data_IF_758692368311
#
_entry.id   IF_758692368311
#
_cell.length_a   1.000
_cell.length_b   1.000
_cell.length_c   1.000
_cell.angle_alpha   90.00
_cell.angle_beta   90.00
_cell.angle_gamma   90.00
#
_symmetry.space_group_name_H-M   'P 1'
#
loop_
_entity.id
_entity.type
_entity.pdbx_description
1 polymer ?
#
# COMPACT_ATOMS: atom_id res chain seq x y z
N UNK A 1 16.88 18.07 22.62
CA UNK A 1 15.61 18.56 21.83
C UNK A 1 15.67 17.30 21.07
N UNK A 2 14.07 17.34 20.59
CA UNK A 2 13.65 15.77 20.03
C UNK A 2 13.99 16.29 18.41
N UNK A 3 14.58 17.95 17.73
CA UNK A 3 15.18 17.74 16.48
C UNK A 3 16.32 16.96 16.60
N UNK A 4 17.37 16.86 17.57
CA UNK A 4 18.41 16.56 17.74
C UNK A 4 19.19 15.19 17.53
N UNK A 5 17.64 14.21 17.88
CA UNK A 5 17.84 13.53 18.31
C UNK A 5 17.22 12.08 17.30
N UNK A 6 16.18 12.95 16.12
CA UNK A 6 14.72 12.40 15.73
C UNK A 6 14.90 12.80 14.75
N UNK A 7 15.24 13.62 14.14
CA UNK A 7 14.89 14.51 12.72
C UNK A 7 16.45 14.39 12.11
N UNK A 8 16.74 14.69 10.85
CA UNK A 8 17.30 14.97 10.11
C UNK A 8 16.95 16.51 9.49
N UNK A 9 17.60 17.55 9.46
CA UNK A 9 17.27 18.68 8.14
C UNK A 9 17.55 18.69 6.81
N UNK A 10 17.53 19.42 6.01
CA UNK A 10 17.36 19.12 4.47
C UNK A 10 18.80 19.37 4.20
N UNK A 11 19.37 20.54 5.19
CA UNK A 11 21.27 20.89 5.36
C UNK A 11 22.40 19.55 5.97
N UNK A 12 21.60 18.87 6.61
CA UNK A 12 22.51 18.13 6.58
C UNK A 12 22.67 16.71 6.20
N UNK A 13 20.79 16.59 5.57
CA UNK A 13 21.18 15.47 4.42
C UNK A 13 21.35 15.57 3.21
N UNK A 14 21.73 17.05 2.83
CA UNK A 14 22.67 17.53 1.37
C UNK A 14 23.86 17.33 1.62
N UNK A 15 24.21 17.51 3.18
CA UNK A 15 25.81 17.16 2.85
C UNK A 15 26.08 16.10 2.95
N UNK A 16 25.17 14.82 3.54
CA UNK A 16 25.68 13.75 3.11
C UNK A 16 25.42 13.01 1.85
N UNK A 17 24.54 13.81 0.94
CA UNK A 17 24.60 13.33 -0.57
C UNK A 17 25.79 13.72 -1.20
N UNK A 18 26.40 15.08 -1.05
CA UNK A 18 27.29 15.83 -1.30
C UNK A 18 28.64 15.01 -0.80
N UNK A 19 28.58 14.13 -0.10
CA UNK A 19 29.75 13.37 0.78
C UNK A 19 30.23 11.80 -0.15
N UNK A 20 28.66 11.65 -0.80
CA UNK A 20 29.41 10.17 -1.62
C UNK A 20 29.65 10.51 -2.76
N UNK A 21 30.89 9.74 -2.95
CA UNK A 21 31.81 9.99 -4.17
C UNK A 21 31.11 8.94 -5.26
N UNK A 22 30.13 8.61 -5.69
CA UNK A 22 29.21 7.81 -6.29
C UNK A 22 28.86 9.32 -7.66
N UNK A 23 29.23 8.68 -8.72
CA UNK A 23 28.95 9.84 -9.83
C UNK A 23 27.31 9.75 -10.14
N UNK A 24 26.59 8.49 -10.00
CA UNK A 24 25.02 8.56 -10.25
C UNK A 24 24.98 8.02 -9.29
N UNK A 25 23.84 8.76 -8.10
CA UNK A 25 23.02 8.72 -7.40
C UNK A 25 21.35 8.68 -7.57
N UNK A 26 20.86 7.49 -6.97
CA UNK A 26 19.40 7.48 -7.08
C UNK A 26 18.76 7.70 -5.53
N UNK A 27 17.80 8.99 -5.07
CA UNK A 27 17.53 9.28 -4.30
C UNK A 27 16.01 9.06 -4.32
N UNK A 28 15.21 8.36 -3.45
CA UNK A 28 14.12 7.70 -3.43
C UNK A 28 13.06 7.74 -2.12
N UNK A 29 12.24 9.04 -1.70
CA UNK A 29 11.45 9.70 -0.47
C UNK A 29 10.18 9.52 -0.27
N UNK A 30 9.76 8.02 0.40
CA UNK A 30 8.57 7.98 0.79
C UNK A 30 8.29 8.27 1.93
N UNK A 31 7.63 9.84 1.76
CA UNK A 31 7.06 10.52 3.21
C UNK A 31 6.58 11.70 2.44
N UNK A 32 5.58 11.58 3.81
CA UNK A 32 4.45 13.09 3.63
C UNK A 32 5.25 14.27 3.21
N UNK A 33 4.72 15.20 2.30
CA UNK A 33 5.54 16.50 1.95
C UNK A 33 7.08 16.55 1.39
N UNK A 34 7.58 15.49 1.05
CA UNK A 34 8.62 15.11 0.52
C UNK A 34 9.30 15.65 -0.72
N UNK A 35 8.18 16.03 -1.18
CA UNK A 35 7.99 17.13 -2.75
C UNK A 35 8.87 18.82 -2.34
N UNK A 36 8.52 19.01 -0.94
CA UNK A 36 9.29 20.06 -1.19
C UNK A 36 10.77 19.68 -0.72
N UNK A 37 11.29 18.65 -0.33
CA UNK A 37 13.16 18.33 -0.65
C UNK A 37 13.38 18.56 -2.06
N UNK A 38 12.16 17.90 -2.79
CA UNK A 38 12.63 18.10 -3.95
C UNK A 38 13.03 19.49 -5.29
N UNK A 39 11.90 20.10 -4.50
CA UNK A 39 12.01 21.85 -4.88
C UNK A 39 13.07 22.27 -4.38
N UNK A 40 13.88 22.06 -3.08
CA UNK A 40 14.79 22.80 -2.31
C UNK A 40 16.15 22.09 -3.28
N UNK A 41 16.12 20.74 -3.70
CA UNK A 41 17.21 20.06 -4.85
C UNK A 41 17.09 21.09 -5.75
N UNK A 42 16.02 21.03 -6.28
CA UNK A 42 16.14 21.40 -7.96
C UNK A 42 16.27 23.12 -7.91
N UNK A 43 15.44 24.25 -6.67
CA UNK A 43 16.48 25.40 -6.74
C UNK A 43 17.76 25.47 -6.30
N UNK A 44 18.36 24.86 -5.69
CA UNK A 44 19.75 24.30 -5.24
C UNK A 44 20.69 23.97 -6.51
N UNK A 45 20.53 23.28 -7.30
CA UNK A 45 20.81 22.91 -8.82
C UNK A 45 20.86 23.65 -9.78
N UNK A 46 19.82 24.90 -9.78
CA UNK A 46 19.71 25.71 -10.28
C UNK A 46 20.16 27.11 -10.05
N UNK A 47 21.09 27.67 -9.07
CA UNK A 47 21.72 27.98 -8.77
C UNK A 47 23.17 28.69 -9.55
N UNK A 48 23.46 28.00 -10.54
CA UNK A 48 24.25 27.83 -11.09
C UNK A 48 24.54 28.71 -12.56
N UNK A 49 25.67 29.96 -13.03
CA UNK A 49 25.61 30.58 -13.96
C UNK A 49 25.74 29.97 -15.14
N UNK A 50 25.06 30.74 -16.33
CA UNK A 50 25.09 30.26 -17.81
C UNK A 50 26.43 29.37 -18.29
N UNK A 51 27.22 29.72 -17.92
CA UNK A 51 28.26 29.22 -17.93
C UNK A 51 28.67 27.95 -17.22
N UNK A 52 28.83 27.83 -15.98
CA UNK A 52 28.64 26.37 -15.32
C UNK A 52 27.62 25.76 -16.08
N UNK A 53 26.85 25.96 -16.63
CA UNK A 53 25.43 24.66 -17.10
C UNK A 53 26.29 24.30 -17.98
N UNK A 54 26.83 24.80 -19.00
CA UNK A 54 27.63 24.47 -19.93
C UNK A 54 28.51 23.09 -20.38
N UNK A 55 29.37 23.84 -19.13
CA UNK A 55 30.67 22.46 -18.51
C UNK A 55 29.51 21.61 -18.08
N UNK A 56 29.01 21.60 -16.87
CA UNK A 56 28.00 20.80 -16.16
C UNK A 56 27.24 19.41 -17.42
N UNK A 57 26.67 20.40 -18.68
CA UNK A 57 25.28 19.53 -19.86
C UNK A 57 26.66 18.87 -20.41
N UNK A 58 28.42 18.74 -20.42
CA UNK A 58 29.43 17.79 -20.79
C UNK A 58 29.42 16.89 -19.92
N UNK A 59 29.43 16.91 -18.57
CA UNK A 59 29.21 15.90 -17.68
C UNK A 59 28.07 15.22 -17.18
N UNK A 60 26.93 16.51 -17.69
CA UNK A 60 25.73 15.46 -17.20
C UNK A 60 24.99 14.23 -17.76
N UNK A 61 25.34 13.43 -18.44
CA UNK A 61 25.03 12.15 -18.88
C UNK A 61 26.06 10.90 -18.41
N UNK A 62 26.88 11.60 -17.73
CA UNK A 62 28.11 10.76 -16.66
C UNK A 62 27.90 10.85 -15.21
N UNK A 63 27.22 11.99 -14.85
CA UNK A 63 27.36 12.04 -13.37
C UNK A 63 25.84 13.26 -13.03
N UNK A 64 25.47 12.52 -11.69
CA UNK A 64 23.82 13.21 -11.41
C UNK A 64 23.37 12.52 -10.34
N UNK A 65 22.27 13.37 -9.67
CA UNK A 65 21.18 12.61 -8.73
C UNK A 65 19.99 12.47 -9.36
N UNK A 66 19.79 10.97 -9.28
CA UNK A 66 18.19 11.31 -9.40
C UNK A 66 16.88 10.98 -8.54
N UNK A 67 16.08 11.76 -8.06
CA UNK A 67 15.60 12.17 -7.32
C UNK A 67 13.97 11.82 -7.62
N UNK A 68 13.21 10.62 -6.25
CA UNK A 68 11.65 10.34 -7.36
C UNK A 68 11.08 10.61 -5.69
N UNK A 69 9.73 12.00 -5.71
CA UNK A 69 9.58 11.65 -3.51
C UNK A 69 7.83 11.42 -4.06
N UNK A 70 7.33 10.77 -3.03
CA UNK A 70 5.84 10.35 -2.95
C UNK A 70 5.26 11.55 -2.15
N UNK A 71 4.36 12.53 -3.03
CA UNK A 71 3.79 13.55 -2.73
C UNK A 71 2.36 13.39 -2.26
N UNK A 72 1.64 12.72 -1.29
CA UNK A 72 0.49 12.55 -0.46
C UNK A 72 -0.16 13.77 -0.14
N UNK A 73 -1.70 13.93 -0.82
CA UNK A 73 -2.08 14.73 0.13
C UNK A 73 -2.94 14.38 1.89
N UNK A 74 -1.78 14.29 2.72
CA UNK A 74 -2.67 14.58 3.48
C UNK A 74 -3.94 13.99 4.27
N UNK A 75 -4.32 12.54 3.73
CA UNK A 75 -5.16 12.05 3.95
C UNK A 75 -5.50 10.53 3.94
N UNK A 76 -5.82 9.70 5.39
CA UNK A 76 -5.89 8.41 5.53
C UNK A 76 -4.85 7.30 5.61
N UNK A 77 -4.31 7.13 6.25
CA UNK A 77 -3.34 5.64 7.03
C UNK A 77 -3.75 4.97 6.86
N UNK A 78 -5.32 4.37 7.10
CA UNK A 78 -6.00 3.16 6.70
C UNK A 78 -6.07 2.79 5.87
N UNK A 79 -6.20 3.68 4.67
CA UNK A 79 -6.33 3.28 2.80
C UNK A 79 -4.90 2.68 2.59
N UNK A 80 -4.38 3.30 2.96
CA UNK A 80 -2.90 2.91 2.63
C UNK A 80 -2.30 1.24 2.89
N UNK A 81 -3.27 1.15 4.27
CA UNK A 81 -2.98 -0.13 5.35
C UNK A 81 -2.78 -1.49 4.16
N UNK A 82 -4.04 -1.24 3.32
CA UNK A 82 -4.27 -2.27 2.60
C UNK A 82 -3.02 -2.58 1.37
N UNK A 83 -2.13 -1.90 0.58
CA UNK A 83 -0.91 -2.11 0.49
C UNK A 83 0.13 -3.00 1.14
N UNK A 84 0.13 -2.41 2.63
CA UNK A 84 1.51 -2.92 3.18
C UNK A 84 2.35 -2.40 3.44
N UNK A 85 2.72 -1.04 2.87
CA UNK A 85 3.58 0.08 2.37
C UNK A 85 3.02 1.34 1.72
N UNK A 86 4.13 2.56 1.61
CA UNK A 86 3.65 3.24 1.14
C UNK A 86 3.72 3.09 -0.35
N UNK A 87 2.49 3.66 -1.01
CA UNK A 87 2.19 3.68 -2.53
C UNK A 87 3.37 3.60 -3.29
N UNK A 88 4.30 4.61 -2.69
CA UNK A 88 5.50 4.85 -3.83
C UNK A 88 6.39 3.58 -3.63
N UNK A 89 6.74 3.31 -2.67
CA UNK A 89 7.84 1.59 -2.55
C UNK A 89 7.19 0.69 -3.06
N UNK A 90 5.90 0.77 -3.09
CA UNK A 90 4.97 -0.47 -3.64
C UNK A 90 5.24 -0.39 -5.15
N UNK A 91 4.88 0.47 -5.84
CA UNK A 91 5.02 0.90 -7.02
C UNK A 91 6.18 0.38 -7.27
N UNK A 92 7.52 0.76 -6.73
CA UNK A 92 8.71 0.57 -6.92
C UNK A 92 8.89 -0.94 -7.11
N UNK A 93 8.44 -1.48 -5.94
CA UNK A 93 8.94 -3.38 -5.98
C UNK A 93 8.08 -3.54 -7.33
N UNK A 94 6.84 -3.35 -7.12
CA UNK A 94 5.93 -4.08 -8.22
C UNK A 94 6.89 -3.98 -9.89
N UNK A 95 7.18 -2.56 -10.25
CA UNK A 95 8.54 -2.31 -10.98
C UNK A 95 9.74 -3.27 -10.98
N UNK A 96 10.27 -3.64 -9.92
CA UNK A 96 11.43 -4.07 -10.10
C UNK A 96 11.14 -5.76 -10.02
N UNK A 97 9.77 -6.02 -9.88
CA UNK A 97 9.12 -7.50 -10.30
C UNK A 97 9.13 -8.16 -11.36
N UNK A 98 9.19 -7.23 -12.24
CA UNK A 98 9.03 -7.75 -13.29
C UNK A 98 8.25 -6.65 -14.39
N UNK A 99 7.28 -5.41 -13.90
CA UNK A 99 6.52 -5.10 -14.31
C UNK A 99 7.06 -3.47 -15.02
N UNK A 100 8.49 -3.70 -15.00
CA UNK A 100 9.15 -2.26 -15.06
C UNK A 100 10.27 -2.70 -15.72
N UNK A 101 10.55 -3.68 -15.99
CA UNK A 101 12.29 -4.21 -16.45
C UNK A 101 12.50 -4.39 -18.01
N UNK A 102 13.83 -3.58 -18.40
CA UNK A 102 14.33 -3.06 -19.42
C UNK A 102 14.91 -4.84 -19.54
N UNK A 103 14.60 -5.70 -21.01
CA UNK A 103 14.76 -6.75 -21.66
C UNK A 103 14.13 -7.87 -20.83
N UNK A 104 13.03 -7.53 -19.60
CA UNK A 104 12.65 -8.28 -18.83
C UNK A 104 13.85 -8.61 -17.66
N UNK A 105 15.05 -7.62 -17.66
CA UNK A 105 15.90 -8.27 -16.49
C UNK A 105 16.46 -7.41 -16.05
N UNK A 106 16.38 -6.03 -16.85
CA UNK A 106 17.34 -4.89 -15.93
C UNK A 106 16.42 -4.01 -15.44
N UNK A 107 16.84 -3.32 -14.12
CA UNK A 107 16.21 -2.42 -13.31
C UNK A 107 16.88 -1.40 -14.04
N UNK A 108 15.97 -0.24 -15.04
CA UNK A 108 16.67 0.55 -15.59
C UNK A 108 16.09 2.27 -14.84
N UNK A 109 16.67 2.86 -14.26
CA UNK A 109 15.94 3.71 -13.31
C UNK A 109 14.91 5.02 -13.98
N UNK A 110 14.75 5.06 -15.12
CA UNK A 110 13.90 6.04 -15.76
C UNK A 110 12.54 5.50 -16.01
N UNK A 111 12.90 4.22 -16.50
CA UNK A 111 11.60 3.08 -16.61
C UNK A 111 10.96 2.80 -15.38
N UNK A 112 11.77 2.46 -14.30
CA UNK A 112 11.49 2.13 -12.60
C UNK A 112 10.68 3.83 -12.42
N UNK A 113 11.09 4.48 -12.45
CA UNK A 113 10.21 5.86 -12.19
C UNK A 113 8.64 6.49 -12.81
N UNK A 114 9.01 6.34 -13.66
CA UNK A 114 7.89 6.74 -14.81
C UNK A 114 6.64 5.35 -14.64
N UNK A 115 7.13 4.33 -14.40
CA UNK A 115 6.10 3.05 -14.04
C UNK A 115 5.61 3.80 -12.53
N UNK A 116 6.57 4.01 -11.70
CA UNK A 116 5.95 4.63 -10.14
C UNK A 116 5.29 5.47 -10.47
N UNK A 117 5.58 6.72 -11.01
CA UNK A 117 4.79 8.07 -11.40
C UNK A 117 3.34 7.95 -12.18
N UNK A 118 3.02 6.77 -13.09
CA UNK A 118 2.10 6.48 -13.46
C UNK A 118 1.14 5.28 -12.37
N UNK A 119 1.71 4.23 -11.99
CA UNK A 119 0.81 3.78 -10.92
C UNK A 119 0.62 4.33 -9.74
N UNK A 120 1.42 5.20 -9.48
CA UNK A 120 0.89 5.83 -7.68
C UNK A 120 -0.82 6.36 -7.66
N UNK A 121 -0.73 7.29 -8.72
CA UNK A 121 -2.54 7.74 -9.16
C UNK A 121 -3.20 6.94 -8.74
N UNK A 122 -3.17 5.82 -9.53
CA UNK A 122 -4.36 4.88 -9.83
C UNK A 122 -4.32 3.90 -8.41
N UNK A 123 -3.27 4.15 -7.76
CA UNK A 123 -3.11 2.81 -6.46
C UNK A 123 -3.97 3.72 -5.10
N UNK A 124 -3.98 5.47 -5.95
CA UNK A 124 -4.23 6.22 -5.05
C UNK A 124 -5.95 6.79 -5.10
N UNK A 125 -6.06 7.18 -6.37
CA UNK A 125 -7.92 6.82 -6.72
C UNK A 125 -8.35 5.63 -6.34
N UNK A 126 -7.86 4.47 -6.37
CA UNK A 126 -8.36 3.29 -6.13
C UNK A 126 -8.23 3.53 -4.27
N UNK A 127 -7.99 3.88 -3.97
CA UNK A 127 -8.46 4.16 -2.23
C UNK A 127 -8.93 5.74 -1.31
N UNK A 128 -9.42 6.59 -2.79
CA UNK A 128 -10.17 7.49 -2.43
C UNK A 128 -9.16 9.04 -2.13
N UNK A 129 -7.61 8.59 -2.19
CA UNK A 129 -6.14 9.53 -1.95
C UNK A 129 -5.96 10.06 -3.68
N UNK A 130 -5.06 11.47 -3.36
CA UNK A 130 -4.57 11.76 -4.54
C UNK A 130 -2.90 11.36 -4.36
N UNK A 131 -2.24 11.43 -5.30
CA UNK A 131 -0.74 11.11 -5.16
C UNK A 131 -0.15 11.00 -6.13
N UNK A 132 0.81 12.34 -6.38
CA UNK A 132 1.66 11.77 -7.77
C UNK A 132 3.09 12.42 -7.27
N UNK A 133 3.79 11.10 -7.42
CA UNK A 133 5.33 11.25 -7.41
C UNK A 133 5.97 12.43 -8.42
N UNK A 134 6.89 13.13 -7.60
CA UNK A 134 7.58 14.33 -8.17
C UNK A 134 8.85 13.88 -8.93
N UNK A 135 9.27 14.10 -9.71
CA UNK A 135 10.93 13.69 -9.88
C UNK A 135 11.73 14.65 -10.66
N UNK A 136 12.73 14.55 -9.77
CA UNK A 136 13.99 15.33 -10.47
C UNK A 136 15.30 14.20 -11.02
N UNK A 137 15.90 14.86 -12.21
CA UNK A 137 16.94 14.91 -12.50
C UNK A 137 17.68 15.58 -13.34
N UNK A 138 19.03 15.45 -13.80
CA UNK A 138 20.13 16.61 -14.52
C UNK A 138 19.33 16.52 -15.81
N UNK A 139 18.86 17.59 -16.46
CA UNK A 139 18.63 18.32 -17.95
C UNK A 139 19.47 17.00 -19.03
N UNK A 140 19.28 16.33 -19.75
CA UNK A 140 19.91 15.47 -20.42
C UNK A 140 20.48 14.20 -20.15
N UNK A 141 20.35 14.49 -18.78
CA UNK A 141 20.34 13.19 -18.04
C UNK A 141 20.02 11.67 -18.76
N UNK A 142 21.36 10.61 -19.32
CA UNK A 142 21.15 9.60 -19.44
C UNK A 142 20.72 8.52 -17.99
N UNK A 143 19.35 7.96 -18.87
CA UNK A 143 19.11 6.24 -17.99
C UNK A 143 20.22 5.84 -17.82
N UNK A 144 20.29 5.01 -16.66
CA UNK A 144 21.12 3.54 -16.04
C UNK A 144 20.77 2.47 -15.60
N UNK A 145 21.00 1.33 -15.59
CA UNK A 145 20.40 -0.02 -14.71
C UNK A 145 21.05 0.01 -13.67
N UNK A 146 20.37 -0.05 -12.12
CA UNK A 146 20.44 0.13 -11.06
C UNK A 146 20.47 -1.70 -10.80
N UNK A 147 20.29 -2.81 -11.61
CA UNK A 147 19.99 -3.88 -10.67
C UNK A 147 19.76 -5.15 -11.73
N UNK A 148 19.97 -6.23 -11.79
CA UNK A 148 19.67 -7.11 -12.61
C UNK A 148 18.85 -7.95 -11.80
N UNK A 149 17.53 -8.27 -12.47
CA UNK A 149 16.66 -9.16 -11.50
C UNK A 149 16.98 -10.58 -12.33
N UNK A 150 17.24 -11.64 -11.74
CA UNK A 150 17.20 -12.97 -12.47
C UNK A 150 16.51 -13.73 -11.23
N UNK A 151 16.52 -15.75 -11.67
CA UNK A 151 15.87 -16.20 -11.35
C UNK A 151 16.76 -16.49 -9.03
N UNK A 152 17.25 -15.68 -8.95
CA UNK A 152 17.70 -15.48 -7.86
C UNK A 152 17.66 -14.64 -6.85
N UNK A 153 17.42 -13.53 -7.68
CA UNK A 153 16.86 -12.13 -6.80
C UNK A 153 15.26 -12.29 -6.09
N UNK A 154 14.95 -12.51 -5.42
CA UNK A 154 13.36 -12.18 -4.24
C UNK A 154 13.57 -10.82 -4.29
N UNK A 155 12.18 -10.45 -4.77
CA UNK A 155 11.74 -8.57 -4.43
C UNK A 155 10.45 -8.76 -3.75
N UNK A 156 10.02 -8.57 -2.50
CA UNK A 156 9.05 -9.09 -1.71
C UNK A 156 8.04 -7.94 -2.07
N UNK A 157 7.59 -8.17 -3.07
CA UNK A 157 6.27 -7.30 -3.06
C UNK A 157 4.94 -7.68 -2.52
N UNK A 158 4.90 -6.85 -1.30
CA UNK A 158 3.51 -6.89 -0.79
C UNK A 158 2.05 -7.23 -1.38
N UNK A 159 1.47 -8.12 -1.00
CA UNK A 159 0.04 -8.43 -1.45
C UNK A 159 -0.94 -7.50 -0.91
N UNK A 160 -1.75 -7.22 -1.92
CA UNK A 160 -2.80 -6.09 -1.83
C UNK A 160 -3.61 -6.75 -0.65
N UNK A 161 -4.09 -6.50 0.65
CA UNK A 161 -4.49 -6.92 1.47
C UNK A 161 -6.31 -6.46 1.23
N UNK A 162 -7.51 -7.97 1.26
CA UNK A 162 -8.67 -7.70 1.05
C UNK A 162 -9.07 -6.67 2.48
N UNK A 163 -9.75 -5.77 2.24
CA UNK A 163 -10.63 -4.58 2.85
C UNK A 163 -11.51 -5.22 3.22
N UNK A 164 -11.82 -5.09 4.59
CA UNK A 164 -13.38 -5.67 4.98
C UNK A 164 -14.09 -4.56 6.07
N UNK A 165 -15.33 -4.43 6.05
CA UNK A 165 -15.82 -3.47 6.07
C UNK A 165 -17.04 -4.11 7.10
N UNK A 166 -18.01 -2.84 7.67
CA UNK A 166 -19.12 -3.58 8.53
C UNK A 166 -19.78 -5.00 7.95
N UNK A 167 -20.05 -6.10 9.21
CA UNK A 167 -20.66 -7.21 8.77
C UNK A 167 -22.38 -6.89 9.01
N UNK A 168 -22.93 -7.44 8.74
CA UNK A 168 -24.56 -7.65 8.68
C UNK A 168 -25.07 -9.07 9.23
N UNK A 169 -25.66 -9.10 10.26
CA UNK A 169 -26.32 -10.65 10.81
C UNK A 169 -27.38 -10.06 11.62
N UNK A 170 -28.47 -10.71 11.65
CA UNK A 170 -29.79 -10.71 11.90
C UNK A 170 -30.41 -12.03 12.27
N UNK A 171 -31.02 -12.45 13.65
CA UNK A 171 -31.35 -13.41 13.62
C UNK A 171 -33.32 -13.32 13.25
N UNK A 172 -33.56 -14.14 12.40
CA UNK A 172 -34.51 -14.43 11.72
C UNK A 172 -35.65 -14.25 11.76
N UNK A 173 -35.86 -13.67 13.54
CA UNK A 173 -37.31 -14.03 13.83
C UNK A 173 -37.14 -12.60 14.74
N UNK A 174 -35.79 -12.25 15.12
CA UNK A 174 -36.09 -10.77 16.25
C UNK A 174 -35.53 -9.74 15.50
N UNK A 175 -35.39 -9.81 13.74
CA UNK A 175 -35.11 -8.86 13.18
C UNK A 175 -33.75 -7.90 13.33
N UNK A 176 -32.82 -8.71 14.47
CA UNK A 176 -31.81 -7.69 15.52
C UNK A 176 -30.93 -8.76 15.57
N UNK A 177 -29.40 -8.44 16.20
CA UNK A 177 -28.45 -9.18 16.22
C UNK A 177 -28.38 -9.13 17.43
N UNK A 178 -29.11 -10.41 18.04
CA UNK A 178 -29.30 -10.67 19.86
C UNK A 178 -28.30 -11.04 19.98
N UNK A 179 -27.31 -11.89 19.57
CA UNK A 179 -26.39 -12.37 19.82
C UNK A 179 -24.94 -11.71 19.76
N UNK A 180 -24.96 -10.52 19.01
CA UNK A 180 -23.73 -9.45 18.62
C UNK A 180 -22.93 -9.85 17.84
N UNK A 181 -23.42 -10.81 16.62
CA UNK A 181 -22.14 -11.69 15.99
C UNK A 181 -21.66 -10.35 15.14
N UNK A 182 -21.69 -9.24 14.63
CA UNK A 182 -21.78 -8.64 14.03
C UNK A 182 -20.20 -7.85 15.04
N UNK A 183 -21.19 -7.43 16.20
CA UNK A 183 -19.55 -6.80 16.97
C UNK A 183 -18.45 -7.63 17.63
N UNK A 184 -18.95 -9.28 17.47
CA UNK A 184 -18.16 -10.06 18.27
C UNK A 184 -16.66 -10.22 16.61
N UNK A 185 -18.09 -10.31 15.18
CA UNK A 185 -16.89 -10.59 14.20
C UNK A 185 -15.78 -9.41 13.96
N UNK A 186 -16.42 -7.89 14.15
CA UNK A 186 -15.60 -6.95 13.95
C UNK A 186 -14.28 -7.02 14.69
N UNK A 187 -14.77 -6.74 16.43
CA UNK A 187 -13.52 -7.37 16.96
C UNK A 187 -12.24 -8.45 16.77
N UNK A 188 -12.81 -9.35 16.00
CA UNK A 188 -12.11 -10.11 15.27
C UNK A 188 -11.12 -9.93 14.26
N UNK A 189 -12.11 -9.23 13.29
CA UNK A 189 -11.08 -8.65 12.46
C UNK A 189 -10.44 -7.45 12.73
N UNK A 190 -10.78 -6.54 13.33
CA UNK A 190 -9.72 -5.35 14.05
C UNK A 190 -8.48 -5.79 14.96
N UNK A 191 -8.35 -6.93 15.60
CA UNK A 191 -7.21 -8.03 15.89
C UNK A 191 -6.27 -8.42 15.08
N UNK A 192 -6.58 -8.91 14.02
CA UNK A 192 -6.16 -9.05 12.18
C UNK A 192 -5.50 -8.01 12.56
N UNK A 193 -5.91 -7.03 12.09
CA UNK A 193 -5.74 -5.76 11.17
C UNK A 193 -4.52 -4.83 12.54
N UNK A 194 -5.06 -5.08 13.43
CA UNK A 194 -3.78 -4.58 14.63
C UNK A 194 -2.30 -5.37 14.40
N UNK A 195 -2.40 -6.49 13.80
CA UNK A 195 -0.75 -6.99 13.35
C UNK A 195 0.12 -6.17 12.18
N UNK A 196 -0.94 -5.10 11.71
CA UNK A 196 -0.24 -4.06 11.14
C UNK A 196 0.60 -4.43 9.35
N UNK A 197 1.87 -4.73 9.29
CA UNK A 197 2.06 -4.67 8.41
C UNK A 197 2.15 -6.86 8.04
N UNK A 198 1.88 -7.76 8.67
CA UNK A 198 1.59 -8.82 8.83
C UNK A 198 0.61 -9.27 8.72
N UNK A 199 -0.58 -8.05 8.97
CA UNK A 199 -1.99 -8.66 8.73
C UNK A 199 -2.10 -9.00 7.49
N UNK A 200 -3.61 -10.19 7.38
CA UNK A 200 -3.81 -10.66 6.51
C UNK A 200 -4.95 -9.97 5.76
N UNK A 201 -5.40 -8.99 6.17
CA UNK A 201 -6.50 -8.27 6.33
C UNK A 201 -6.40 -6.91 6.66
N UNK A 202 -7.31 -5.73 5.85
CA UNK A 202 -7.74 -4.34 6.66
C UNK A 202 -9.29 -4.56 7.06
N UNK A 203 -9.53 -3.95 8.35
CA UNK A 203 -11.03 -3.69 8.77
C UNK A 203 -10.84 -1.98 9.11
N UNK A 204 -12.18 -1.97 8.26
CA UNK A 204 -11.74 -0.26 8.42
C UNK A 204 -13.98 -0.31 8.91
N UNK A 205 -14.31 0.38 9.67
CA UNK A 205 -15.62 0.82 10.32
C UNK A 205 -16.36 1.59 9.62
N UNK A 206 -16.86 1.45 8.30
CA UNK A 206 -17.93 1.91 7.08
C UNK A 206 -18.49 1.34 6.94
N UNK A 207 -19.60 1.69 6.32
CA UNK A 207 -20.22 0.98 5.87
C UNK A 207 -20.52 0.41 4.25
N UNK A 208 -20.26 1.53 3.40
CA UNK A 208 -19.28 0.93 2.15
C UNK A 208 -17.94 1.61 1.63
N UNK A 209 -17.27 0.91 1.26
CA UNK A 209 -16.04 0.67 0.57
C UNK A 209 -15.86 0.44 -0.94
N UNK A 210 -15.31 1.17 -1.22
CA UNK A 210 -14.98 0.48 -2.95
C UNK A 210 -14.31 -0.62 -3.04
N UNK A 211 -14.93 -1.73 -3.62
CA UNK A 211 -14.07 -3.52 -3.84
C UNK A 211 -13.80 -3.61 -2.12
N UNK A 212 -14.31 -3.58 -1.30
CA UNK A 212 -14.48 -4.10 0.19
C UNK A 212 -15.47 -5.11 0.42
N UNK A 213 -15.06 -5.85 0.93
CA UNK A 213 -15.58 -7.22 1.76
C UNK A 213 -16.42 -7.14 3.11
N UNK A 214 -17.18 -7.44 2.73
CA UNK A 214 -18.69 -7.82 3.57
C UNK A 214 -19.04 -8.91 3.74
N UNK A 215 -19.28 -9.54 4.81
CA UNK A 215 -19.95 -10.74 5.83
C UNK A 215 -21.54 -10.33 5.51
N UNK A 216 -22.92 -10.64 5.38
CA UNK A 216 -24.23 -10.44 5.22
C UNK A 216 -24.86 -11.55 5.32
N UNK A 217 -26.06 -11.88 6.27
CA UNK A 217 -26.75 -13.47 6.59
C UNK A 217 -27.50 -13.11 7.65
N UNK A 218 -28.36 -14.23 7.85
CA UNK A 218 -29.56 -14.68 9.20
C UNK A 218 -29.00 -15.62 9.85
N UNK A 219 -28.87 -15.96 11.09
CA UNK A 219 -29.07 -16.62 12.17
C UNK A 219 -30.10 -17.23 12.81
N UNK A 220 -30.72 -18.16 12.95
CA UNK A 220 -31.74 -19.12 13.37
C UNK A 220 -30.98 -19.61 15.21
N UNK A 221 -31.53 -19.13 16.14
CA UNK A 221 -31.18 -19.48 17.62
C UNK A 221 -32.29 -20.93 17.96
N UNK A 222 -31.76 -21.85 18.03
CA UNK A 222 -32.96 -22.84 18.63
C UNK A 222 -32.31 -24.18 19.64
N UNK A 223 -33.12 -24.29 20.55
CA UNK A 223 -32.08 -24.85 21.74
C UNK A 223 -30.77 -24.97 21.44
N UNK A 224 -30.80 -23.45 21.83
CA UNK A 224 -28.80 -23.27 22.36
C UNK A 224 -27.73 -22.88 21.42
N UNK A 225 -28.23 -23.04 19.77
CA UNK A 225 -27.58 -23.67 18.76
C UNK A 225 -28.33 -22.95 17.57
N UNK A 226 -27.12 -22.24 17.64
CA UNK A 226 -26.57 -21.05 16.13
C UNK A 226 -26.30 -21.76 15.00
N UNK A 227 -27.57 -21.51 13.66
CA UNK A 227 -27.46 -21.87 12.57
C UNK A 227 -27.36 -20.63 11.71
N UNK A 228 -25.97 -20.37 11.24
CA UNK A 228 -26.05 -19.00 10.22
C UNK A 228 -26.17 -19.40 8.82
N UNK A 229 -26.01 -18.68 7.78
CA UNK A 229 -26.88 -18.77 6.25
C UNK A 229 -26.35 -17.15 6.20
N UNK A 230 -25.31 -17.30 5.47
CA UNK A 230 -24.12 -15.61 5.43
C UNK A 230 -23.77 -15.78 3.52
N UNK A 231 -23.45 -14.66 3.11
CA UNK A 231 -22.74 -14.47 2.12
C UNK A 231 -21.57 -13.85 1.99
N UNK A 232 -20.47 -14.12 1.46
CA UNK A 232 -19.76 -12.93 1.56
C UNK A 232 -20.24 -12.16 -0.17
N UNK A 233 -19.67 -11.01 0.28
CA UNK A 233 -19.63 -9.85 -0.88
C UNK A 233 -18.47 -9.10 -0.97
N UNK A 234 -18.45 -8.77 -2.65
CA UNK A 234 -16.97 -7.71 -2.69
C UNK A 234 -18.11 -6.72 -3.46
N UNK A 235 -18.54 -4.99 -2.39
CA UNK A 235 -19.37 -4.38 -2.71
C UNK A 235 -20.63 -4.90 -2.44
N UNK A 236 -21.37 -5.03 -4.14
CA UNK A 236 -23.00 -5.41 -4.53
C UNK A 236 -22.38 -6.92 -4.75
N UNK A 237 -21.39 -7.21 -5.28
CA UNK A 237 -21.65 -8.43 -5.74
C UNK A 237 -21.29 -10.06 -5.02
N UNK A 238 -22.61 -10.78 -4.99
CA UNK A 238 -22.12 -12.27 -4.18
C UNK A 238 -21.16 -12.64 -4.43
N UNK A 239 -20.26 -13.33 -3.75
CA UNK A 239 -19.13 -14.34 -3.83
C UNK A 239 -19.05 -15.60 -3.41
N UNK A 240 -19.88 -15.90 -2.66
CA UNK A 240 -20.32 -16.93 -1.60
C UNK A 240 -20.84 -17.35 -0.91
N UNK A 241 -21.55 -18.65 -0.34
CA UNK A 241 -22.59 -18.89 0.94
C UNK A 241 -21.74 -19.18 1.70
N UNK A 242 -21.79 -19.09 2.92
CA UNK A 242 -21.27 -19.42 4.26
C UNK A 242 -22.51 -19.95 5.13
N UNK A 243 -22.21 -21.02 5.70
CA UNK A 243 -22.66 -21.86 6.38
C UNK A 243 -22.15 -22.67 7.78
N UNK A 244 -22.31 -22.26 8.57
CA UNK A 244 -21.58 -22.44 10.00
C UNK A 244 -22.86 -22.54 11.22
N UNK A 245 -22.79 -23.51 11.95
CA UNK A 245 -23.45 -24.18 13.02
C UNK A 245 -22.66 -24.20 14.69
N UNK A 246 -23.01 -23.49 14.97
CA UNK A 246 -22.43 -23.41 16.32
C UNK A 246 -23.47 -23.42 17.63
N UNK A 247 -22.52 -23.45 18.83
CA UNK A 247 -23.43 -23.09 20.72
C UNK A 247 -23.21 -21.69 20.67
N UNK A 248 -24.52 -21.38 21.32
CA UNK A 248 -24.84 -20.22 21.40
C UNK A 248 -23.31 -19.69 23.26
N UNK A 249 -22.91 -20.75 23.83
CA UNK A 249 -22.05 -20.43 24.75
C UNK A 249 -20.74 -20.45 24.34
N UNK A 250 -20.54 -20.64 22.54
CA UNK A 250 -19.28 -20.82 22.19
C UNK A 250 -18.94 -19.56 20.97
N UNK A 251 -19.33 -18.65 20.97
CA UNK A 251 -19.62 -17.37 19.67
C UNK A 251 -18.19 -17.72 19.41
N UNK A 252 -17.12 -17.48 19.98
CA UNK A 252 -15.92 -17.27 18.93
C UNK A 252 -15.45 -18.33 18.48
N UNK A 253 -15.69 -19.69 19.05
CA UNK A 253 -15.55 -20.50 17.36
C UNK A 253 -16.09 -20.57 16.43
N UNK A 254 -17.50 -20.31 16.78
CA UNK A 254 -18.81 -19.85 15.79
C UNK A 254 -17.98 -18.67 14.37
N UNK A 255 -17.45 -17.84 15.09
CA UNK A 255 -16.63 -16.73 14.86
C UNK A 255 -15.16 -16.70 13.74
N UNK A 256 -14.59 -17.59 14.10
CA UNK A 256 -13.11 -18.35 13.53
C UNK A 256 -13.90 -19.04 12.27
N UNK A 257 -14.91 -20.08 12.66
CA UNK A 257 -15.59 -20.51 11.09
C UNK A 257 -15.95 -19.76 10.15
N UNK A 258 -16.41 -18.90 10.55
CA UNK A 258 -17.07 -17.54 9.79
C UNK A 258 -16.00 -16.89 8.84
N UNK A 259 -14.96 -16.46 9.34
CA UNK A 259 -14.00 -16.06 8.92
C UNK A 259 -13.00 -16.86 7.91
N UNK A 260 -12.68 -18.28 8.24
CA UNK A 260 -12.67 -19.49 7.72
C UNK A 260 -13.03 -19.69 6.55
N UNK A 261 -14.14 -19.89 6.50
CA UNK A 261 -14.99 -19.62 4.89
C UNK A 261 -15.01 -18.73 4.40
N UNK A 262 -14.83 -17.27 4.70
CA UNK A 262 -14.81 -16.23 4.16
C UNK A 262 -13.84 -16.08 3.11
N UNK A 263 -12.34 -16.72 3.71
CA UNK A 263 -10.94 -16.77 3.63
C UNK A 263 -11.26 -17.58 2.40
N UNK A 264 -11.73 -19.07 2.78
CA UNK A 264 -11.96 -19.97 1.67
C UNK A 264 -12.61 -18.96 0.19
N UNK A 265 -13.15 -18.60 0.50
CA UNK A 265 -13.61 -17.59 -0.59
C UNK A 265 -13.18 -16.48 -1.72
N UNK A 266 -12.23 -16.08 -1.13
CA UNK A 266 -11.20 -15.11 -1.36
C UNK A 266 -9.90 -15.52 -2.40
N UNK A 267 -9.42 -16.97 -2.12
CA UNK A 267 -8.93 -17.55 -3.12
C UNK A 267 -9.69 -18.59 -3.68
N UNK A 268 -10.00 -18.24 -4.78
CA UNK A 268 -10.90 -19.26 -5.95
C UNK A 268 -9.87 -19.81 -6.41
N UNK A 269 -9.37 -21.14 -6.00
CA UNK A 269 -7.93 -21.15 -6.68
C UNK A 269 -6.69 -21.13 -6.62
N UNK A 270 -6.40 -22.65 -5.37
CA UNK A 270 -5.10 -23.21 -5.99
C UNK A 270 -5.27 -24.49 -6.97
#
# INVERSE_FOLDING_TARGET
TIRNNYAVSTETFTQWLNAIPAQKQVMILDACNSGKVVESLLTASRSLNSSQIRALDRMQGRTGVFVLAGSAADKVSYEASRYGQGLLTFSLLQGMSGLALREGQYVDIMSLFQYARDQVPQLAEAIGGIQTPMMAFPLGGESFDIGLVNGTVQIPVARIKPVFIRNNFQEINAFDDVLNLGQRLEGYLQAITAKGAQASLVYVDVPEYKDAYAIKGLYELKNGTVSLRAKLFQGRQPLGDIAVKGQNGALDALIEQIVTQAFGLLSPGK
#
